data_IF_471821347825
#
_entry.id   IF_471821347825
#
_cell.length_a   1.000
_cell.length_b   1.000
_cell.length_c   1.000
_cell.angle_alpha   90.00
_cell.angle_beta   90.00
_cell.angle_gamma   90.00
#
_symmetry.space_group_name_H-M   'P 1'
#
loop_
_entity.id
_entity.type
_entity.pdbx_description
1 polymer ?
#
# COMPACT_ATOMS: atom_id res chain seq x y z
N UNK A 1 -0.64 -30.97 -8.43
CA UNK A 1 -0.20 -29.70 -9.43
C UNK A 1 0.25 -28.81 -8.40
N UNK A 2 1.50 -28.31 -8.20
CA UNK A 2 1.74 -28.01 -7.22
C UNK A 2 2.18 -25.92 -7.00
N UNK A 3 1.42 -25.93 -5.87
CA UNK A 3 1.30 -24.76 -5.13
C UNK A 3 2.83 -24.02 -5.34
N UNK A 4 3.20 -23.21 -6.32
CA UNK A 4 4.26 -22.41 -6.18
C UNK A 4 3.98 -21.54 -5.39
N UNK A 5 4.39 -22.04 -4.03
CA UNK A 5 4.73 -21.06 -2.77
C UNK A 5 6.01 -20.03 -3.22
N UNK A 6 5.42 -18.89 -3.67
CA UNK A 6 6.63 -18.12 -4.78
C UNK A 6 7.91 -17.81 -3.20
N UNK A 7 8.84 -18.32 -3.24
CA UNK A 7 9.44 -18.42 -2.42
C UNK A 7 10.05 -17.01 -1.62
N UNK A 8 10.27 -16.71 -0.20
CA UNK A 8 10.71 -15.45 0.13
C UNK A 8 12.12 -15.12 -0.53
N UNK A 9 12.69 -15.88 -1.30
CA UNK A 9 14.43 -15.25 -2.29
C UNK A 9 14.11 -14.60 -3.10
N UNK A 10 13.06 -14.13 -3.50
CA UNK A 10 13.11 -13.80 -4.97
C UNK A 10 12.43 -12.28 -4.79
N UNK A 11 13.33 -11.30 -5.19
CA UNK A 11 13.21 -9.99 -4.09
C UNK A 11 12.65 -8.84 -5.23
N UNK A 12 13.06 -9.31 -6.72
CA UNK A 12 12.28 -8.58 -7.80
C UNK A 12 10.77 -8.74 -7.96
N UNK A 13 10.40 -10.54 -7.76
CA UNK A 13 8.78 -10.78 -7.56
C UNK A 13 8.13 -10.21 -6.36
N UNK A 14 9.06 -10.06 -5.26
CA UNK A 14 8.47 -8.93 -3.67
C UNK A 14 8.84 -7.77 -4.30
N UNK A 15 9.46 -6.97 -4.41
CA UNK A 15 9.09 -5.28 -5.17
C UNK A 15 8.23 -5.39 -5.99
N UNK A 16 8.15 -5.92 -6.85
CA UNK A 16 6.81 -5.73 -7.79
C UNK A 16 5.20 -5.76 -7.20
N UNK A 17 5.39 -6.88 -5.93
CA UNK A 17 4.25 -7.27 -4.77
C UNK A 17 4.00 -6.12 -4.33
N UNK A 18 4.72 -5.41 -3.81
CA UNK A 18 5.11 -4.67 -2.68
C UNK A 18 4.58 -3.11 -3.38
N UNK A 19 4.93 -2.82 -4.67
CA UNK A 19 4.48 -2.05 -5.38
C UNK A 19 2.85 -1.57 -6.24
N UNK A 20 2.28 -3.43 -6.27
CA UNK A 20 0.76 -3.30 -6.69
C UNK A 20 0.42 -3.19 -5.40
N UNK A 21 0.65 -3.21 -4.31
CA UNK A 21 0.14 -2.74 -2.78
C UNK A 21 -0.19 -1.38 -2.65
N UNK A 22 0.43 -0.97 -3.57
CA UNK A 22 0.51 0.79 -3.01
C UNK A 22 -0.61 1.36 -4.12
N UNK A 23 -1.76 0.56 -5.15
CA UNK A 23 -2.62 1.30 -5.47
C UNK A 23 -3.90 0.93 -5.23
N UNK A 24 -4.54 1.72 -4.86
CA UNK A 24 -6.23 2.27 -3.60
C UNK A 24 -7.31 1.23 -4.57
N UNK A 25 -7.57 0.31 -4.11
CA UNK A 25 -8.72 -0.71 -4.71
C UNK A 25 -9.55 -0.06 -5.87
N UNK A 26 -10.28 1.32 -5.14
CA UNK A 26 -11.22 2.64 -5.92
C UNK A 26 -11.22 2.84 -6.60
N UNK A 27 -10.30 3.48 -6.80
CA UNK A 27 -9.83 4.48 -7.65
C UNK A 27 -8.43 3.92 -8.94
N UNK A 28 -7.88 3.16 -8.20
CA UNK A 28 -6.58 2.51 -9.16
C UNK A 28 -5.22 3.70 -8.84
N UNK A 29 -5.42 4.35 -8.49
CA UNK A 29 -4.20 5.85 -8.01
C UNK A 29 -3.57 5.28 -7.04
N UNK A 30 -2.15 5.71 -7.32
CA UNK A 30 -0.77 5.76 -6.29
C UNK A 30 -1.15 6.10 -4.69
N UNK A 31 -1.34 5.04 -3.55
CA UNK A 31 -1.48 5.71 -2.18
C UNK A 31 -0.64 5.88 -1.75
N UNK A 32 -0.83 7.36 -1.77
CA UNK A 32 0.15 8.26 -0.45
C UNK A 32 -0.51 8.23 0.55
N UNK A 33 0.30 7.55 1.79
CA UNK A 33 0.11 7.70 3.00
C UNK A 33 0.58 8.67 4.07
N UNK A 34 -0.19 9.82 4.36
CA UNK A 34 -0.13 11.00 5.31
C UNK A 34 -0.48 11.07 6.54
N UNK A 35 0.79 11.28 7.60
CA UNK A 35 0.60 11.98 9.05
C UNK A 35 -0.55 13.10 8.78
N UNK A 36 -1.77 12.53 9.66
CA UNK A 36 -2.47 13.94 9.77
C UNK A 36 -2.45 13.96 11.31
N UNK A 37 -2.35 14.71 12.53
CA UNK A 37 -2.72 15.58 13.73
C UNK A 37 -4.02 15.77 13.80
N UNK A 38 -4.50 15.48 14.37
CA UNK A 38 -6.49 15.84 14.65
C UNK A 38 -6.32 16.82 15.80
N UNK A 39 -7.25 18.24 16.05
CA UNK A 39 -6.93 19.37 16.69
C UNK A 39 -6.75 18.90 18.26
N UNK A 40 -6.86 17.15 18.98
CA UNK A 40 -6.78 16.91 19.93
C UNK A 40 -5.29 16.52 20.09
N UNK A 41 -4.48 16.65 19.51
CA UNK A 41 -2.83 16.08 19.25
C UNK A 41 -2.80 15.10 18.55
N UNK A 42 -4.42 14.24 18.54
CA UNK A 42 -3.51 12.65 18.63
C UNK A 42 -2.97 12.37 16.79
N UNK A 43 -2.16 11.63 16.64
CA UNK A 43 -1.45 11.68 15.42
C UNK A 43 -2.18 10.03 14.49
N UNK A 44 -2.51 10.06 13.39
CA UNK A 44 -3.15 9.38 11.98
C UNK A 44 -2.76 9.42 10.99
N UNK A 45 -2.16 7.75 10.83
CA UNK A 45 -2.04 7.74 9.21
C UNK A 45 -3.49 7.49 8.34
N UNK A 46 -3.55 8.40 7.27
CA UNK A 46 -4.18 8.83 6.59
C UNK A 46 -3.44 8.29 4.93
N UNK A 47 -4.80 6.95 4.50
CA UNK A 47 -4.35 7.56 2.98
C UNK A 47 -5.17 7.69 1.89
N UNK A 48 -4.38 9.08 1.21
CA UNK A 48 -4.68 9.72 0.45
C UNK A 48 -4.46 9.12 -1.03
N UNK A 49 -5.51 8.50 -1.76
CA UNK A 49 -5.78 8.03 -3.00
C UNK A 49 -6.86 8.14 -3.75
N UNK A 50 -8.18 8.90 -3.40
CA UNK A 50 -9.26 9.41 -3.76
C UNK A 50 -9.29 11.09 -3.76
N UNK A 51 -8.83 11.88 -5.18
CA UNK A 51 -9.53 13.06 -5.15
C UNK A 51 -10.96 12.78 -5.20
N UNK A 52 -11.23 13.56 -3.75
CA UNK A 52 -13.13 14.29 -3.59
C UNK A 52 -13.00 14.62 -4.72
#
# INVERSE_FOLDING_TARGET
MSGKSKSKTDVAARAGSKNSARLCSSCGNKIDVVMSVSPTGKKSMRRLCCEV
#
